data_IF_777845200988
#
_entry.id   IF_777845200988
#
_cell.length_a   1.000
_cell.length_b   1.000
_cell.length_c   1.000
_cell.angle_alpha   90.00
_cell.angle_beta   90.00
_cell.angle_gamma   90.00
#
_symmetry.space_group_name_H-M   'P 1'
#
loop_
_entity.id
_entity.type
_entity.pdbx_description
1 polymer ?
#
# COMPACT_ATOMS: atom_id res chain seq x y z
N UNK A 1 -30.18 -11.12 -19.98
CA UNK A 1 -30.23 -10.23 -18.50
C UNK A 1 -29.34 -11.01 -17.27
N UNK A 2 -29.94 -12.10 -17.37
CA UNK A 2 -29.03 -12.93 -16.48
C UNK A 2 -27.16 -12.50 -16.04
N UNK A 3 -26.61 -12.43 -17.26
CA UNK A 3 -25.05 -11.86 -16.87
C UNK A 3 -25.01 -10.82 -16.62
N UNK A 4 -25.73 -9.65 -17.78
CA UNK A 4 -25.61 -7.95 -16.82
C UNK A 4 -25.87 -7.94 -15.12
N UNK A 5 -27.37 -8.87 -14.55
CA UNK A 5 -27.13 -8.85 -13.42
C UNK A 5 -25.93 -9.51 -12.39
N UNK A 6 -24.97 -10.40 -12.64
CA UNK A 6 -24.37 -10.73 -12.18
C UNK A 6 -22.74 -10.10 -12.09
N UNK A 7 -22.54 -8.93 -13.37
CA UNK A 7 -21.68 -8.24 -13.45
C UNK A 7 -22.00 -7.53 -12.45
N UNK A 8 -23.32 -6.64 -12.45
CA UNK A 8 -23.48 -5.66 -11.82
C UNK A 8 -23.75 -5.50 -10.10
N UNK A 9 -23.76 -7.31 -9.57
CA UNK A 9 -23.93 -7.47 -8.39
C UNK A 9 -22.22 -7.49 -7.77
N UNK A 10 -21.54 -8.00 -8.78
CA UNK A 10 -20.09 -8.13 -8.83
C UNK A 10 -19.63 -7.18 -8.74
N UNK A 11 -19.88 -6.34 -9.24
CA UNK A 11 -19.32 -4.53 -8.84
C UNK A 11 -19.90 -3.85 -7.79
N UNK A 12 -20.80 -4.10 -7.49
CA UNK A 12 -21.83 -3.45 -6.19
C UNK A 12 -21.21 -4.05 -5.18
N UNK A 13 -20.59 -5.29 -4.91
CA UNK A 13 -19.86 -6.08 -3.78
C UNK A 13 -18.38 -5.40 -3.74
N UNK A 14 -17.81 -5.31 -5.18
CA UNK A 14 -16.43 -4.65 -4.78
C UNK A 14 -15.95 -3.86 -4.29
N UNK A 15 -17.30 -2.38 -4.96
CA UNK A 15 -17.20 -0.86 -4.51
C UNK A 15 -17.33 -0.76 -3.30
N UNK A 16 -18.95 -1.36 -3.44
CA UNK A 16 -20.10 -0.59 -2.41
C UNK A 16 -19.19 -1.65 -0.81
N UNK A 17 -18.73 -2.29 -0.69
CA UNK A 17 -18.28 -3.11 0.80
C UNK A 17 -17.31 -2.25 1.17
N UNK A 18 -16.14 -1.63 0.37
CA UNK A 18 -15.21 -0.83 1.22
C UNK A 18 -15.96 0.48 1.16
N UNK A 19 -16.74 1.19 0.30
CA UNK A 19 -17.02 2.36 0.58
C UNK A 19 -18.13 2.38 1.81
N UNK A 20 -18.81 1.70 2.26
CA UNK A 20 -19.80 1.01 2.94
C UNK A 20 -18.65 1.48 4.55
N UNK A 21 -17.44 0.59 4.78
CA UNK A 21 -16.93 0.31 5.52
C UNK A 21 -16.33 1.94 6.00
N UNK A 22 -15.67 2.74 4.95
CA UNK A 22 -15.60 3.91 4.80
C UNK A 22 -16.40 5.06 5.73
N UNK A 23 -17.76 4.66 5.27
CA UNK A 23 -18.83 5.71 5.36
C UNK A 23 -19.27 5.28 6.80
N UNK A 24 -19.17 3.90 6.91
CA UNK A 24 -19.90 3.44 8.57
C UNK A 24 -18.88 4.03 9.58
N UNK A 25 -17.35 3.97 9.50
CA UNK A 25 -16.24 4.41 10.14
C UNK A 25 -16.61 5.73 10.42
N UNK A 26 -16.63 6.62 8.69
CA UNK A 26 -16.24 8.18 9.15
C UNK A 26 -17.69 8.72 9.87
N UNK A 27 -18.62 7.86 9.84
CA UNK A 27 -19.34 8.05 10.38
C UNK A 27 -19.72 8.14 12.18
N UNK A 28 -18.94 7.20 12.39
CA UNK A 28 -18.60 6.89 13.90
C UNK A 28 -17.96 8.15 14.28
N UNK A 29 -16.37 8.22 13.85
CA UNK A 29 -15.60 9.19 14.01
C UNK A 29 -16.42 10.61 13.81
N UNK A 30 -17.08 11.02 13.11
CA UNK A 30 -17.41 12.26 13.15
C UNK A 30 -18.64 12.86 13.19
N UNK A 31 -19.89 11.78 13.91
CA UNK A 31 -20.94 12.23 14.63
C UNK A 31 -20.89 13.23 15.86
N UNK A 32 -20.20 13.32 16.59
CA UNK A 32 -19.90 14.33 17.35
C UNK A 32 -18.84 14.68 17.82
N UNK A 33 -18.33 14.87 16.44
CA UNK A 33 -16.94 15.91 16.25
C UNK A 33 -16.68 17.56 16.26
N UNK A 34 -16.09 17.61 17.08
CA UNK A 34 -16.39 19.57 16.79
C UNK A 34 -15.15 19.57 16.08
N UNK A 35 -15.54 19.94 14.81
CA UNK A 35 -14.74 20.81 13.91
C UNK A 35 -14.38 22.49 13.78
N UNK A 36 -15.06 23.07 14.72
CA UNK A 36 -14.45 24.62 15.25
C UNK A 36 -13.59 24.11 16.03
N UNK A 37 -13.50 23.52 16.81
CA UNK A 37 -12.16 23.40 18.00
C UNK A 37 -11.18 22.79 17.15
N UNK A 38 -11.49 21.67 16.38
CA UNK A 38 -10.01 21.29 15.53
C UNK A 38 -9.45 22.33 14.61
N UNK A 39 -10.26 23.36 14.25
CA UNK A 39 -10.13 24.15 12.74
C UNK A 39 -9.08 25.26 13.59
N UNK A 40 -9.73 25.59 15.08
CA UNK A 40 -8.67 26.45 16.15
C UNK A 40 -7.55 26.03 16.74
N UNK A 41 -7.13 24.35 16.96
CA UNK A 41 -6.48 23.92 17.45
C UNK A 41 -5.39 24.15 15.85
N UNK A 42 -5.47 23.60 14.93
CA UNK A 42 -5.05 23.71 13.76
C UNK A 42 -4.11 25.21 13.14
N UNK A 43 -5.20 26.21 13.21
CA UNK A 43 -4.85 27.12 13.49
C UNK A 43 -3.55 27.69 13.90
N UNK A 44 -3.49 27.59 15.70
CA UNK A 44 -3.15 28.49 16.68
C UNK A 44 -1.89 27.15 17.07
N UNK A 45 -2.14 26.09 17.18
CA UNK A 45 -1.23 25.43 17.76
C UNK A 45 -0.52 24.12 16.50
N UNK A 46 -0.67 24.38 15.53
CA UNK A 46 -0.09 23.29 14.33
C UNK A 46 1.11 23.98 14.31
N UNK A 47 2.59 23.28 14.10
CA UNK A 47 3.44 23.36 13.76
C UNK A 47 3.88 22.33 12.29
N UNK A 48 3.40 23.14 11.36
CA UNK A 48 3.40 22.58 9.76
C UNK A 48 4.87 22.29 9.32
N UNK A 49 5.93 22.94 9.62
CA UNK A 49 7.22 22.35 9.77
C UNK A 49 7.20 20.66 9.50
N UNK A 50 6.62 20.35 11.03
CA UNK A 50 7.21 19.15 11.38
C UNK A 50 6.45 18.22 10.16
N UNK A 51 5.02 18.54 10.03
CA UNK A 51 3.85 17.63 8.80
C UNK A 51 4.86 17.62 7.45
N UNK A 52 5.15 19.11 7.36
CA UNK A 52 6.08 18.88 5.93
C UNK A 52 7.57 17.89 5.53
N UNK A 53 8.10 17.74 7.01
CA UNK A 53 9.33 17.02 7.20
C UNK A 53 8.76 15.77 7.14
N UNK A 54 7.22 15.46 7.64
CA UNK A 54 6.57 13.75 7.30
C UNK A 54 6.52 13.73 5.96
N UNK A 55 5.90 14.84 5.61
CA UNK A 55 5.52 14.78 3.67
C UNK A 55 6.83 14.18 2.68
N UNK A 56 7.88 14.48 3.54
CA UNK A 56 9.62 14.41 2.74
C UNK A 56 9.73 13.21 3.06
N UNK A 57 9.61 12.56 4.58
CA UNK A 57 9.53 11.12 4.78
C UNK A 57 8.76 10.30 3.84
N UNK A 58 7.64 10.69 3.75
CA UNK A 58 6.58 9.74 3.01
C UNK A 58 7.31 9.91 1.30
N UNK A 59 8.01 10.62 0.42
CA UNK A 59 8.17 10.79 -0.60
C UNK A 59 9.07 10.06 -0.35
N UNK A 60 10.63 9.86 0.46
CA UNK A 60 11.51 9.05 0.88
C UNK A 60 11.19 7.73 0.34
N UNK A 61 10.10 7.01 1.38
CA UNK A 61 9.70 5.85 1.20
C UNK A 61 9.54 5.15 0.32
N UNK A 62 8.52 6.18 -0.63
CA UNK A 62 8.11 5.65 -2.13
C UNK A 62 8.73 5.54 -2.74
N UNK A 63 10.13 6.47 -2.90
CA UNK A 63 11.36 6.38 -3.54
C UNK A 63 11.94 4.42 -3.23
N UNK A 64 12.29 4.86 -2.09
CA UNK A 64 12.85 3.40 -2.00
C UNK A 64 11.84 2.10 -1.92
N UNK A 65 10.68 1.87 -1.95
CA UNK A 65 9.63 1.27 -2.94
C UNK A 65 9.93 1.01 -3.94
N UNK A 66 10.30 2.35 -4.62
CA UNK A 66 10.75 1.90 -6.36
C UNK A 66 11.78 1.21 -6.87
N UNK A 67 12.75 1.65 -5.60
CA UNK A 67 14.07 0.88 -5.79
C UNK A 67 14.60 -0.58 -5.59
N UNK A 68 13.42 -0.88 -4.12
CA UNK A 68 13.55 -2.40 -4.13
C UNK A 68 12.46 -3.20 -4.65
N UNK A 69 11.76 -2.72 -5.66
CA UNK A 69 10.97 -3.69 -6.57
C UNK A 69 11.55 -3.49 -8.31
N UNK A 70 12.48 -2.52 -8.07
CA UNK A 70 13.12 -2.72 -9.03
C UNK A 70 14.53 -3.62 -8.90
N UNK A 71 14.74 -4.11 -7.71
CA UNK A 71 15.67 -5.53 -7.57
C UNK A 71 14.67 -6.31 -8.33
N UNK A 72 13.99 -6.75 -7.51
CA UNK A 72 12.62 -7.62 -7.97
C UNK A 72 12.97 -8.04 -9.44
N UNK A 73 12.10 -6.70 -10.03
CA UNK A 73 12.08 -6.71 -11.35
C UNK A 73 13.35 -7.40 -12.32
N UNK A 74 14.36 -6.81 -11.96
CA UNK A 74 15.57 -7.02 -12.98
C UNK A 74 15.79 -8.85 -12.53
N UNK A 75 15.72 -9.08 -11.32
CA UNK A 75 15.87 -10.82 -11.31
C UNK A 75 14.55 -11.35 -12.18
N UNK A 76 13.31 -10.93 -12.60
CA UNK A 76 12.68 -11.88 -13.84
C UNK A 76 13.54 -11.05 -15.02
N UNK A 77 14.22 -10.36 -15.38
CA UNK A 77 15.41 -9.83 -16.49
C UNK A 77 14.18 -8.44 -17.41
N UNK A 78 13.15 -8.00 -16.43
CA UNK A 78 12.58 -6.88 -16.35
C UNK A 78 13.05 -5.74 -16.12
N UNK A 79 13.70 -4.45 -16.80
CA UNK A 79 14.58 -3.53 -16.40
C UNK A 79 13.98 -2.36 -16.53
N UNK A 80 13.10 -1.38 -16.12
CA UNK A 80 12.14 -0.21 -16.05
C UNK A 80 13.34 0.69 -15.81
N UNK A 81 13.36 1.93 -16.55
CA UNK A 81 13.97 3.04 -15.98
C UNK A 81 13.30 3.60 -14.82
N UNK A 82 14.32 3.90 -13.89
CA UNK A 82 14.09 4.33 -12.52
C UNK A 82 13.02 5.65 -12.37
N UNK A 83 12.91 6.11 -13.48
CA UNK A 83 11.81 7.30 -13.03
C UNK A 83 10.52 6.58 -13.16
N UNK A 84 10.20 5.14 -14.54
CA UNK A 84 8.81 4.94 -14.28
C UNK A 84 8.81 4.25 -13.74
N UNK A 85 9.84 3.08 -12.42
CA UNK A 85 9.10 2.58 -11.13
C UNK A 85 8.90 3.48 -10.38
N UNK A 86 9.40 4.73 -10.34
CA UNK A 86 8.99 5.83 -9.07
C UNK A 86 7.15 6.43 -9.37
N UNK A 87 7.24 6.96 -11.06
CA UNK A 87 5.64 7.19 -11.24
C UNK A 87 5.20 5.90 -11.06
N UNK A 88 5.04 4.36 -11.12
CA UNK A 88 4.31 3.58 -11.12
C UNK A 88 3.83 3.67 -9.92
N UNK A 89 5.20 3.67 -8.17
CA UNK A 89 4.66 3.46 -7.40
C UNK A 89 3.91 5.01 -6.94
N UNK A 90 4.18 5.90 -7.40
CA UNK A 90 3.51 7.45 -7.40
C UNK A 90 1.66 7.13 -7.62
N UNK A 91 1.81 6.62 -9.05
CA UNK A 91 0.32 6.30 -9.33
C UNK A 91 -0.27 5.39 -8.60
N UNK A 92 0.16 4.40 -8.43
CA UNK A 92 -0.18 2.91 -7.29
C UNK A 92 -1.42 3.49 -6.58
N UNK A 93 -0.81 4.65 -5.56
CA UNK A 93 -1.17 5.19 -4.17
C UNK A 93 -2.56 6.42 -5.08
N UNK A 94 -2.19 7.01 -5.88
CA UNK A 94 -3.05 7.63 -6.71
C UNK A 94 -4.63 7.12 -7.02
N UNK A 95 -4.23 6.09 -7.54
CA UNK A 95 -5.38 5.30 -7.59
C UNK A 95 -5.84 4.24 -6.86
N UNK A 96 -5.02 3.99 -5.43
CA UNK A 96 -5.92 3.88 -4.28
C UNK A 96 -6.67 4.82 -3.49
N UNK A 97 -6.34 5.95 -3.75
CA UNK A 97 -7.47 6.94 -3.30
C UNK A 97 -8.94 6.97 -3.83
N UNK A 98 -8.78 6.28 -5.09
CA UNK A 98 -10.21 6.22 -6.35
C UNK A 98 -11.02 5.09 -6.25
N UNK A 99 -9.70 4.11 -5.83
CA UNK A 99 -10.17 2.35 -6.27
C UNK A 99 -9.71 1.55 -5.35
N UNK A 100 -9.66 1.60 -3.66
CA UNK A 100 -8.97 0.66 -3.17
C UNK A 100 -8.62 -0.96 -3.73
N UNK A 101 -7.42 -0.95 -3.09
CA UNK A 101 -6.37 -2.14 -3.88
C UNK A 101 -6.45 -2.29 -5.51
N UNK A 102 -6.68 -1.23 -6.31
CA UNK A 102 -6.08 -1.21 -7.67
C UNK A 102 -5.24 -0.81 -8.15
N UNK A 103 -4.58 0.21 -7.44
CA UNK A 103 -3.52 0.48 -7.90
C UNK A 103 -2.11 -0.66 -8.05
N UNK A 104 -2.10 -1.36 -7.28
CA UNK A 104 -0.98 -2.37 -7.37
C UNK A 104 -1.57 -3.27 -8.45
N UNK A 105 -2.66 -3.31 -9.48
CA UNK A 105 -3.15 -4.31 -10.85
C UNK A 105 -3.00 -3.07 -11.88
N UNK A 106 -2.80 -1.85 -11.43
CA UNK A 106 -2.39 -0.87 -12.43
C UNK A 106 -1.00 -0.56 -12.89
N UNK A 107 0.20 -0.40 -11.70
CA UNK A 107 1.32 -0.41 -11.37
C UNK A 107 2.07 -1.81 -12.11
N UNK A 108 1.37 -2.97 -12.23
CA UNK A 108 2.07 -3.99 -12.80
C UNK A 108 1.44 -4.00 -14.38
N UNK A 109 0.26 -3.64 -14.69
CA UNK A 109 -0.15 -3.40 -16.16
C UNK A 109 0.79 -2.43 -17.11
N UNK A 110 1.46 -1.48 -16.24
CA UNK A 110 1.74 -0.40 -16.93
C UNK A 110 3.45 -0.39 -16.89
N UNK A 111 4.15 -1.44 -15.81
CA UNK A 111 5.28 -1.68 -16.13
C UNK A 111 4.97 -3.17 -17.24
N UNK A 112 4.48 -4.38 -16.83
CA UNK A 112 4.13 -5.38 -17.94
C UNK A 112 4.10 -4.34 -19.36
N UNK A 113 3.15 -4.04 -19.48
CA UNK A 113 3.23 -3.63 -21.22
C UNK A 113 4.48 -2.65 -21.64
N UNK A 114 4.76 -1.70 -20.90
CA UNK A 114 6.09 -0.76 -21.00
C UNK A 114 7.30 -1.39 -21.54
N UNK A 115 7.35 -2.50 -20.52
CA UNK A 115 9.34 -3.34 -21.13
C UNK A 115 8.30 -4.84 -21.64
N UNK A 116 7.26 -4.84 -22.39
CA UNK A 116 6.46 -6.13 -23.04
C UNK A 116 7.06 -7.73 -22.03
N UNK A 117 6.75 -7.58 -20.44
CA UNK A 117 6.78 -8.54 -19.66
C UNK A 117 5.75 -9.07 -19.57
N UNK A 118 5.88 -10.27 -19.35
CA UNK A 118 4.35 -11.54 -19.17
C UNK A 118 3.83 -10.31 -17.98
N UNK A 119 2.37 -10.45 -17.73
CA UNK A 119 1.76 -10.02 -16.52
C UNK A 119 1.76 -10.91 -15.73
N UNK A 120 1.80 -11.73 -15.66
CA UNK A 120 2.08 -13.17 -14.23
C UNK A 120 3.14 -12.92 -13.92
N UNK A 121 4.12 -12.84 -14.54
CA UNK A 121 5.57 -12.39 -13.62
C UNK A 121 5.61 -11.63 -13.20
N UNK A 122 5.24 -10.01 -13.75
CA UNK A 122 5.27 -9.07 -13.02
C UNK A 122 4.68 -8.91 -11.96
N UNK A 123 3.13 -9.34 -11.82
CA UNK A 123 2.15 -9.58 -11.12
C UNK A 123 2.66 -10.31 -9.70
N UNK A 124 3.36 -11.86 -9.79
CA UNK A 124 4.23 -12.18 -8.86
C UNK A 124 5.40 -11.79 -8.00
N UNK A 125 5.85 -10.75 -8.96
CA UNK A 125 6.70 -9.79 -8.15
C UNK A 125 6.39 -8.87 -7.31
N UNK A 126 5.08 -8.03 -7.49
CA UNK A 126 4.56 -7.24 -6.52
C UNK A 126 3.63 -8.33 -5.32
N UNK A 127 3.28 -9.42 -5.19
CA UNK A 127 2.59 -10.08 -4.53
C UNK A 127 3.69 -10.80 -3.61
N UNK A 128 4.36 -11.13 -3.96
CA UNK A 128 6.16 -11.46 -2.97
C UNK A 128 6.79 -9.84 -2.57
N UNK A 129 6.07 -8.65 -3.15
CA UNK A 129 6.26 -7.52 -2.23
C UNK A 129 5.46 -6.85 -1.46
N UNK A 130 4.40 -7.28 -1.70
CA UNK A 130 3.04 -7.00 0.01
C UNK A 130 3.32 -8.48 0.87
N UNK A 131 3.80 -9.63 0.86
CA UNK A 131 4.21 -10.51 1.53
C UNK A 131 5.21 -9.90 2.68
N UNK A 132 6.05 -9.41 2.10
CA UNK A 132 7.28 -9.03 2.62
C UNK A 132 7.10 -7.73 3.82
N UNK A 133 5.97 -7.15 3.32
CA UNK A 133 6.23 -5.55 3.49
C UNK A 133 4.86 -6.58 4.99
N UNK A 134 4.09 -6.86 4.64
CA UNK A 134 2.90 -8.17 5.93
C UNK A 134 4.04 -8.84 6.92
N UNK A 135 4.75 -9.49 6.18
CA UNK A 135 5.80 -9.71 7.34
C UNK A 135 6.90 -9.27 8.79
N UNK A 136 7.10 -7.76 7.79
CA UNK A 136 7.49 -6.46 8.26
C UNK A 136 6.77 -6.17 9.35
N UNK A 137 5.67 -6.10 9.29
CA UNK A 137 4.31 -5.61 10.01
C UNK A 137 4.24 -6.80 11.10
N UNK A 138 4.14 -7.74 10.81
CA UNK A 138 4.11 -9.39 11.57
C UNK A 138 5.80 -8.89 12.74
N UNK A 139 6.77 -8.38 12.46
CA UNK A 139 7.63 -8.37 13.10
C UNK A 139 7.50 -7.13 13.85
N UNK A 140 6.82 -6.02 13.61
CA UNK A 140 7.25 -4.99 14.18
C UNK A 140 5.73 -5.13 15.32
N UNK A 141 4.66 -5.28 14.77
CA UNK A 141 3.81 -6.07 16.04
C UNK A 141 4.02 -6.70 17.03
N UNK A 142 5.13 -7.89 17.02
CA UNK A 142 5.90 -8.44 17.85
C UNK A 142 6.73 -7.65 18.63
N UNK A 143 7.44 -6.77 18.31
CA UNK A 143 8.34 -5.89 18.52
C UNK A 143 7.60 -4.81 19.49
N UNK A 144 6.86 -4.71 19.15
CA UNK A 144 5.60 -3.77 19.92
C UNK A 144 5.28 -4.61 20.88
N UNK A 145 4.36 -5.58 21.15
CA UNK A 145 4.00 -6.32 22.03
C UNK A 145 5.10 -6.38 23.27
N UNK A 146 6.27 -6.92 22.56
CA UNK A 146 7.24 -7.24 23.83
C UNK A 146 7.71 -6.25 24.36
N UNK A 147 8.02 -4.86 23.82
CA UNK A 147 8.17 -3.10 24.72
C UNK A 147 7.12 -2.90 25.09
N UNK A 148 6.12 -2.89 24.74
CA UNK A 148 4.85 -2.27 25.11
C UNK A 148 3.79 -2.68 26.06
N UNK A 149 4.75 -4.28 26.83
CA UNK A 149 3.56 -5.24 26.97
C UNK A 149 2.97 -4.70 28.51
N UNK A 150 3.78 -4.09 29.35
CA UNK A 150 3.13 -3.34 30.50
C UNK A 150 2.32 -2.31 30.29
N UNK A 151 2.18 -1.72 29.46
CA UNK A 151 1.52 -0.81 28.79
C UNK A 151 -0.10 -1.66 28.31
N UNK A 152 0.34 -2.48 27.46
CA UNK A 152 -0.93 -3.16 27.12
C UNK A 152 -1.44 -3.73 27.72
N UNK A 153 -1.06 -4.16 28.52
CA UNK A 153 -1.34 -5.09 29.99
C UNK A 153 -2.62 -4.41 30.62
N UNK A 154 -2.28 -3.36 31.00
CA UNK A 154 -2.37 -2.76 31.85
C UNK A 154 -3.63 -1.80 31.29
N UNK A 155 -3.65 -1.28 30.52
CA UNK A 155 -4.65 -0.80 29.26
C UNK A 155 -5.68 -2.03 29.27
N UNK A 156 -5.43 -3.17 28.91
CA UNK A 156 -6.23 -4.82 28.95
C UNK A 156 -7.34 -4.84 29.95
N UNK A 157 -6.60 -4.55 31.53
CA UNK A 157 -7.07 -4.61 32.76
C UNK A 157 -8.26 -3.90 32.62
N UNK A 158 -7.91 -2.24 32.61
CA UNK A 158 -8.84 -1.37 32.91
C UNK A 158 -10.19 -1.35 31.81
N UNK A 159 -9.94 -2.34 30.50
CA UNK A 159 -10.81 -2.20 29.59
C UNK A 159 -11.46 -3.84 29.36
N UNK A 160 -11.21 -4.39 30.49
CA UNK A 160 -11.37 -6.21 29.99
C UNK A 160 -13.05 -6.13 29.60
N UNK A 161 -14.11 -5.69 30.27
CA UNK A 161 -15.30 -6.26 29.62
C UNK A 161 -15.53 -5.96 28.02
N UNK A 162 -15.03 -4.93 27.59
CA UNK A 162 -15.56 -4.86 26.14
C UNK A 162 -14.36 -5.28 25.27
N UNK A 163 -13.13 -5.56 25.97
CA UNK A 163 -11.75 -6.64 25.05
C UNK A 163 -12.62 -8.19 25.15
N UNK A 164 -13.06 -8.17 25.95
CA UNK A 164 -13.48 -9.55 26.70
C UNK A 164 -14.88 -10.38 25.67
N UNK A 165 -15.24 -9.56 24.85
CA UNK A 165 -16.46 -9.71 23.90
C UNK A 165 -15.81 -9.74 22.44
N UNK A 166 -14.67 -9.23 21.85
CA UNK A 166 -13.66 -9.30 21.47
C UNK A 166 -12.87 -10.35 21.29
N UNK A 167 -12.32 -10.42 22.16
CA UNK A 167 -11.69 -12.20 22.30
C UNK A 167 -12.25 -13.08 22.20
N UNK A 168 -14.02 -13.06 22.71
CA UNK A 168 -14.51 -14.75 22.94
C UNK A 168 -15.65 -14.72 21.47
N UNK A 169 -15.26 -13.51 20.25
CA UNK A 169 -15.90 -13.95 18.72
C UNK A 169 -14.39 -14.28 18.43
N UNK A 170 -13.16 -14.01 18.49
CA UNK A 170 -11.52 -14.66 18.21
C UNK A 170 -11.82 -16.34 18.70
N UNK A 171 -11.90 -16.11 19.50
CA UNK A 171 -12.01 -17.52 20.03
C UNK A 171 -12.98 -18.56 19.81
N UNK A 172 -14.12 -18.30 19.39
CA UNK A 172 -14.95 -19.20 18.96
C UNK A 172 -15.08 -19.80 17.85
N UNK A 173 -15.30 -21.48 18.29
CA UNK A 173 -14.97 -22.50 17.60
C UNK A 173 -15.84 -22.40 16.00
N UNK A 174 -17.17 -22.34 16.07
CA UNK A 174 -18.19 -21.60 14.86
C UNK A 174 -17.33 -20.60 14.08
N UNK A 175 -16.70 -19.39 14.48
CA UNK A 175 -15.40 -18.61 13.62
C UNK A 175 -14.99 -18.97 12.80
N UNK A 176 -14.00 -20.17 13.31
CA UNK A 176 -13.11 -21.24 13.03
C UNK A 176 -13.41 -21.87 11.57
N UNK A 177 -14.55 -22.76 12.78
CA UNK A 177 -15.33 -23.63 11.96
C UNK A 177 -15.83 -23.07 10.68
N UNK A 178 -16.56 -22.33 10.41
CA UNK A 178 -16.64 -20.99 9.19
C UNK A 178 -15.59 -20.69 8.50
N UNK A 179 -14.53 -20.78 8.95
CA UNK A 179 -13.22 -19.94 8.14
C UNK A 179 -13.19 -21.66 7.32
N UNK A 180 -13.04 -22.35 7.78
CA UNK A 180 -12.24 -23.87 8.14
C UNK A 180 -13.40 -24.45 6.54
N UNK A 181 -15.04 -24.23 6.86
CA UNK A 181 -15.83 -25.07 5.94
C UNK A 181 -15.74 -23.63 3.95
N UNK A 182 -15.45 -22.22 4.53
CA UNK A 182 -15.62 -21.81 3.28
C UNK A 182 -14.06 -21.97 3.05
N UNK A 183 -12.94 -21.99 2.95
CA UNK A 183 -11.29 -22.93 2.90
C UNK A 183 -12.17 -24.27 2.24
N UNK A 184 -12.61 -24.89 2.86
CA UNK A 184 -12.77 -26.24 1.79
C UNK A 184 -13.44 -25.99 0.54
N UNK A 185 -14.84 -25.13 0.75
CA UNK A 185 -15.33 -25.23 -0.36
C UNK A 185 -14.52 -24.15 -1.47
N UNK A 186 -14.02 -23.78 -1.48
CA UNK A 186 -13.03 -22.70 -1.78
C UNK A 186 -11.73 -23.37 -3.12
N UNK A 187 -11.44 -24.42 -2.28
CA UNK A 187 -10.76 -25.76 -2.32
C UNK A 187 -11.41 -26.76 -3.17
N UNK A 188 -12.40 -27.26 -2.61
CA UNK A 188 -13.06 -28.00 -3.65
C UNK A 188 -13.82 -27.89 -5.40
N UNK A 189 -14.47 -26.40 -4.93
CA UNK A 189 -14.43 -25.36 -5.82
C UNK A 189 -13.44 -25.64 -7.14
N UNK A 190 -12.08 -25.24 -6.77
CA UNK A 190 -11.22 -24.85 -7.02
C UNK A 190 -10.41 -26.21 -8.03
N UNK A 191 -10.82 -27.15 -7.26
CA UNK A 191 -10.08 -28.97 -7.59
C UNK A 191 -11.04 -29.15 -8.75
N UNK A 192 -12.12 -28.71 -8.65
CA UNK A 192 -13.54 -29.68 -9.93
C UNK A 192 -13.79 -28.55 -10.92
N UNK A 193 -13.34 -27.69 -11.07
CA UNK A 193 -13.30 -26.99 -12.22
C UNK A 193 -12.92 -27.04 -13.31
N UNK A 194 -12.64 -26.58 -15.12
CA UNK A 194 -12.62 -27.01 -15.60
C UNK A 194 -11.45 -25.46 -16.05
N UNK A 195 -11.31 -24.82 -14.94
CA UNK A 195 -10.31 -23.55 -14.96
C UNK A 195 -9.05 -23.95 -13.95
N UNK A 196 -9.57 -24.92 -13.25
CA UNK A 196 -8.21 -25.13 -12.77
C UNK A 196 -6.90 -25.46 -13.42
N UNK A 197 -6.96 -25.67 -14.37
CA UNK A 197 -5.63 -25.96 -15.08
C UNK A 197 -5.30 -24.89 -15.28
N UNK A 198 -5.79 -23.45 -15.95
CA UNK A 198 -5.48 -22.12 -16.21
C UNK A 198 -4.95 -21.40 -14.99
N UNK A 199 -5.78 -22.14 -13.78
CA UNK A 199 -5.41 -21.78 -12.26
C UNK A 199 -4.11 -21.87 -12.09
N UNK A 200 -3.87 -23.37 -11.95
CA UNK A 200 -2.63 -23.75 -11.22
C UNK A 200 -1.56 -23.19 -12.26
N UNK A 201 -1.15 -23.00 -13.93
CA UNK A 201 -0.33 -22.57 -14.77
C UNK A 201 -0.61 -20.85 -14.04
N UNK A 202 -1.37 -20.37 -13.65
CA UNK A 202 -1.36 -18.72 -13.18
C UNK A 202 -0.20 -18.57 -11.84
N UNK A 203 -1.15 -19.54 -11.13
CA UNK A 203 -0.48 -20.05 -9.49
C UNK A 203 0.65 -20.17 -9.26
N UNK A 204 1.21 -21.27 -10.68
CA UNK A 204 2.76 -21.17 -10.47
C UNK A 204 3.53 -20.79 -11.27
N UNK A 205 3.33 -19.87 -12.09
CA UNK A 205 3.67 -18.56 -12.43
C UNK A 205 4.27 -17.64 -11.25
N UNK A 206 3.02 -17.12 -10.58
CA UNK A 206 2.70 -16.46 -9.56
C UNK A 206 4.28 -16.97 -8.37
N UNK A 207 4.41 -18.06 -8.61
CA UNK A 207 4.79 -18.93 -7.44
C UNK A 207 6.32 -18.69 -7.73
N UNK A 208 6.82 -19.05 -9.65
CA UNK A 208 8.07 -19.16 -9.84
C UNK A 208 8.36 -17.39 -9.57
N UNK A 209 7.26 -16.59 -9.93
CA UNK A 209 7.57 -15.03 -9.63
C UNK A 209 8.12 -14.64 -8.38
N UNK A 210 7.60 -15.60 -7.15
CA UNK A 210 7.70 -15.38 -5.83
C UNK A 210 9.20 -15.72 -5.41
N UNK A 211 9.45 -17.14 -5.90
CA UNK A 211 10.70 -17.76 -5.44
C UNK A 211 11.76 -16.88 -6.09
N UNK A 212 12.13 -16.63 -7.27
CA UNK A 212 13.06 -15.52 -8.09
C UNK A 212 13.59 -14.56 -6.66
N UNK A 213 12.25 -14.09 -6.38
CA UNK A 213 12.40 -12.61 -5.18
C UNK A 213 13.57 -13.29 -4.33
N UNK A 214 13.27 -14.50 -3.68
CA UNK A 214 14.16 -15.15 -2.72
C UNK A 214 15.60 -15.56 -2.88
N UNK A 215 16.00 -15.81 -4.26
CA UNK A 215 16.87 -16.56 -4.84
C UNK A 215 17.73 -14.74 -5.57
N UNK A 216 16.95 -14.19 -5.62
CA UNK A 216 17.99 -13.29 -6.35
C UNK A 216 19.07 -12.67 -5.47
N UNK A 217 20.29 -12.05 -6.42
CA UNK A 217 21.13 -11.63 -6.13
C UNK A 217 20.68 -9.98 -5.47
N UNK A 218 21.42 -9.42 -4.74
CA UNK A 218 21.29 -8.12 -3.90
C UNK A 218 20.23 -8.26 -2.82
N UNK A 219 20.31 -9.67 -2.14
CA UNK A 219 18.88 -9.81 -0.76
C UNK A 219 19.51 -8.68 -0.30
N UNK A 220 20.82 -8.32 0.08
CA UNK A 220 21.68 -7.31 1.39
C UNK A 220 20.70 -6.00 1.11
N UNK A 221 20.58 -5.38 -0.05
CA UNK A 221 20.54 -4.35 -0.55
C UNK A 221 19.20 -4.36 -0.69
N UNK A 222 18.18 -5.12 -0.71
CA UNK A 222 16.47 -5.79 -0.70
C UNK A 222 16.60 -5.31 1.01
N UNK A 223 17.15 -6.03 1.90
CA UNK A 223 16.66 -5.88 3.10
C UNK A 223 16.73 -4.22 3.51
N UNK A 224 17.81 -3.94 3.21
CA UNK A 224 18.27 -2.55 3.60
C UNK A 224 17.42 -1.47 3.25
N UNK A 225 16.65 -1.90 2.08
CA UNK A 225 15.56 -0.55 1.38
C UNK A 225 14.33 -1.07 2.25
N UNK A 226 14.11 -2.42 2.72
CA UNK A 226 12.84 -2.47 3.50
C UNK A 226 13.01 -2.03 5.12
N UNK A 227 14.02 -2.23 5.54
CA UNK A 227 14.12 -1.38 6.88
C UNK A 227 14.32 0.25 6.15
N UNK A 228 14.96 0.55 5.12
CA UNK A 228 14.37 2.32 4.67
C UNK A 228 13.03 2.48 4.71
N UNK A 229 12.45 2.01 4.14
CA UNK A 229 10.75 1.90 3.93
C UNK A 229 10.29 2.38 5.03
N UNK A 230 10.48 1.26 6.23
CA UNK A 230 9.78 1.23 7.24
C UNK A 230 10.17 2.54 7.90
N UNK A 231 11.50 2.46 7.89
CA UNK A 231 12.03 3.54 9.22
C UNK A 231 11.52 4.72 8.88
N UNK A 232 11.15 5.00 7.45
CA UNK A 232 10.48 6.45 6.78
C UNK A 232 9.47 6.49 7.60
N UNK A 233 8.41 5.51 6.75
CA UNK A 233 7.42 5.85 7.51
C UNK A 233 7.07 5.91 9.31
N UNK A 234 7.96 4.71 10.03
CA UNK A 234 8.03 5.05 11.40
C UNK A 234 8.66 6.44 11.69
N UNK A 235 9.60 7.05 10.70
CA UNK A 235 10.13 8.24 11.16
C UNK A 235 8.66 9.79 11.01
N UNK A 236 8.25 9.27 9.60
CA UNK A 236 7.10 9.89 9.74
C UNK A 236 5.15 10.43 10.45
N UNK A 237 5.55 8.91 11.21
CA UNK A 237 4.57 9.07 12.48
C UNK A 237 5.31 10.17 13.42
N UNK A 238 6.51 9.53 13.53
CA UNK A 238 7.11 10.26 14.94
C UNK A 238 7.68 11.73 14.19
N UNK A 239 7.86 12.20 13.46
CA UNK A 239 8.03 13.68 13.22
C UNK A 239 6.82 14.31 13.21
N UNK A 240 5.56 13.34 12.72
CA UNK A 240 4.74 14.63 12.93
C UNK A 240 3.43 14.86 14.40
N UNK A 241 3.84 13.62 15.15
CA UNK A 241 3.64 13.84 16.65
C UNK A 241 4.36 15.39 17.37
N UNK A 242 5.53 15.72 17.04
CA UNK A 242 6.21 17.11 17.82
C UNK A 242 4.94 18.30 16.99
N UNK A 243 4.42 18.04 15.93
CA UNK A 243 3.25 18.93 15.08
C UNK A 243 2.58 19.63 16.00
N UNK A 244 1.88 18.95 17.21
CA UNK A 244 1.29 19.75 18.52
C UNK A 244 1.51 19.71 19.67
N UNK A 245 1.27 20.31 20.75
CA UNK A 245 2.17 20.39 21.77
C UNK A 245 1.50 19.19 22.56
N UNK A 246 0.08 18.97 22.57
CA UNK A 246 -0.35 17.58 23.18
C UNK A 246 -0.18 16.08 22.83
N UNK A 247 0.45 16.09 21.56
CA UNK A 247 0.82 14.37 21.14
C UNK A 247 2.61 14.82 21.48
N UNK A 248 3.12 15.99 21.29
CA UNK A 248 4.88 16.13 21.94
C UNK A 248 5.05 15.60 23.34
N UNK A 249 4.18 15.97 24.15
CA UNK A 249 3.78 15.87 25.33
C UNK A 249 3.89 13.90 25.74
N UNK A 250 3.08 12.83 24.71
CA UNK A 250 2.89 12.18 24.40
C UNK A 250 4.15 11.10 24.50
N UNK A 251 5.03 11.60 23.45
CA UNK A 251 6.63 11.40 23.28
C UNK A 251 7.40 11.47 24.86
N UNK A 252 7.33 12.71 25.18
CA UNK A 252 8.11 12.91 26.23
C UNK A 252 7.60 12.36 27.46
N UNK A 253 6.72 11.61 27.49
CA UNK A 253 6.21 10.74 28.76
C UNK A 253 6.42 9.47 28.68
N UNK A 254 5.98 9.20 27.54
CA UNK A 254 5.95 7.18 27.08
C UNK A 254 6.90 7.60 26.01
N UNK A 255 7.66 8.05 25.61
CA UNK A 255 8.64 7.49 24.73
C UNK A 255 8.75 7.01 23.32
N UNK A 256 9.36 6.12 22.56
CA UNK A 256 8.84 5.37 21.06
C UNK A 256 8.24 4.16 21.41
N UNK A 257 7.89 3.97 22.89
CA UNK A 257 7.14 3.02 22.63
C UNK A 257 5.42 3.60 22.49
N UNK A 258 5.15 4.66 23.01
CA UNK A 258 3.95 4.98 22.09
C UNK A 258 4.31 5.02 20.61
N UNK A 259 5.34 5.65 20.39
CA UNK A 259 5.07 6.10 18.69
C UNK A 259 4.85 4.73 17.87
N UNK A 260 5.46 3.89 18.60
CA UNK A 260 5.72 2.36 17.82
C UNK A 260 4.51 1.34 17.85
N UNK A 261 3.49 1.69 19.16
CA UNK A 261 2.36 1.31 19.22
C UNK A 261 1.39 1.77 18.04
N UNK A 262 1.03 3.17 18.48
CA UNK A 262 0.28 3.90 17.27
C UNK A 262 0.53 3.36 15.76
N UNK A 263 1.91 3.45 15.91
CA UNK A 263 2.19 3.33 14.11
C UNK A 263 2.30 2.06 13.75
N UNK A 264 2.37 0.53 14.83
CA UNK A 264 2.17 -0.41 14.33
C UNK A 264 0.44 -0.82 14.09
N UNK A 265 -0.22 -0.52 15.10
CA UNK A 265 -1.99 -0.10 15.03
C UNK A 265 -2.55 0.30 13.66
N UNK A 266 -1.96 1.62 13.36
CA UNK A 266 -2.04 2.23 11.46
C UNK A 266 -1.47 1.51 10.94
N UNK A 267 -0.48 0.34 10.75
CA UNK A 267 -0.14 -0.35 9.65
C UNK A 267 -0.83 -1.42 9.57
N UNK A 268 -1.43 -2.00 10.70
CA UNK A 268 -2.66 -2.90 10.53
C UNK A 268 -3.70 -2.85 9.64
N UNK A 269 -4.40 -1.70 10.66
CA UNK A 269 -5.43 -0.68 10.06
C UNK A 269 -5.48 -0.96 8.09
N UNK A 270 -3.93 -0.44 7.48
CA UNK A 270 -3.86 -0.23 6.34
C UNK A 270 -4.27 -2.27 5.76
N UNK A 271 -4.48 -2.55 6.08
CA UNK A 271 -5.06 -4.03 5.88
C UNK A 271 -6.87 -4.08 5.18
N UNK A 272 -7.38 -2.79 5.90
CA UNK A 272 -8.59 -2.76 5.64
C UNK A 272 -8.73 -2.13 4.68
N UNK A 273 -9.75 -2.68 3.71
CA UNK A 273 -9.57 -1.80 1.93
C UNK A 273 -10.94 -1.07 2.43
N UNK A 274 -10.11 0.22 2.40
CA UNK A 274 -10.30 1.57 2.16
C UNK A 274 -9.72 2.64 1.33
N UNK A 275 -10.53 3.54 1.07
CA UNK A 275 -9.67 4.18 0.13
C UNK A 275 -8.72 5.56 0.73
N UNK A 276 -7.40 5.26 0.50
CA UNK A 276 -6.32 5.85 0.76
C UNK A 276 -5.87 5.78 2.22
N UNK A 277 -6.60 5.09 2.99
CA UNK A 277 -6.81 4.78 4.24
C UNK A 277 -7.81 5.31 4.86
N UNK A 278 -8.56 6.58 4.50
CA UNK A 278 -10.09 6.95 5.60
C UNK A 278 -10.52 5.71 6.08
N UNK A 279 -10.28 6.29 7.19
CA UNK A 279 -11.58 5.63 8.12
C UNK A 279 -10.90 4.91 9.02
N UNK A 280 -9.96 3.78 8.71
CA UNK A 280 -9.37 2.89 9.46
C UNK A 280 -7.90 3.38 10.14
N UNK A 281 -7.23 3.81 9.38
CA UNK A 281 -6.10 4.93 10.00
C UNK A 281 -6.25 5.67 10.65
N UNK A 282 -7.43 6.45 10.78
CA UNK A 282 -7.54 7.61 11.51
C UNK A 282 -8.11 6.92 12.86
N UNK A 283 -8.96 5.83 12.46
CA UNK A 283 -9.37 5.56 13.92
C UNK A 283 -8.22 4.56 14.76
N UNK A 284 -7.50 3.69 14.12
CA UNK A 284 -6.32 3.23 14.71
C UNK A 284 -5.30 4.30 15.35
N UNK A 285 -4.78 5.32 14.26
CA UNK A 285 -4.36 6.87 15.48
C UNK A 285 -4.78 6.85 16.85
N UNK A 286 -6.08 7.39 16.27
CA UNK A 286 -6.84 7.79 17.64
C UNK A 286 -6.91 6.98 18.82
N UNK A 287 -6.96 5.84 18.25
CA UNK A 287 -7.37 4.62 19.40
C UNK A 287 -5.54 4.45 19.99
N UNK A 288 -4.39 4.48 19.26
CA UNK A 288 -3.34 4.26 19.76
C UNK A 288 -3.01 5.39 20.68
N UNK A 289 -3.33 6.46 19.99
CA UNK A 289 -2.57 7.44 21.04
C UNK A 289 -3.58 7.47 22.35
N UNK A 290 -4.85 7.38 22.35
CA UNK A 290 -6.22 7.13 23.39
C UNK A 290 -5.46 6.23 24.47
N UNK A 291 -4.78 5.06 24.27
CA UNK A 291 -4.01 3.89 25.10
C UNK A 291 -2.86 4.90 26.13
N UNK A 292 -2.21 5.65 25.62
CA UNK A 292 -1.57 6.72 26.25
C UNK A 292 -2.28 8.15 26.76
N UNK A 293 -3.32 7.88 26.82
CA UNK A 293 -4.27 9.10 27.96
C UNK A 293 -4.86 10.50 27.14
N UNK A 294 -4.47 10.31 25.95
CA UNK A 294 -4.80 11.46 24.95
C UNK A 294 -6.13 11.36 24.78
N UNK A 295 -6.78 12.30 24.89
CA UNK A 295 -8.34 12.52 24.20
C UNK A 295 -8.82 12.42 23.15
N UNK A 296 -9.89 12.35 23.21
CA UNK A 296 -10.19 11.64 21.34
C UNK A 296 -10.51 12.97 20.63
N UNK A 297 -10.50 14.33 20.85
CA UNK A 297 -10.44 14.78 20.14
C UNK A 297 -9.34 15.25 19.83
N UNK A 298 -8.64 15.91 20.56
CA UNK A 298 -6.79 15.55 20.06
C UNK A 298 -6.59 15.27 19.31
N UNK A 299 -6.33 14.12 19.55
CA UNK A 299 -6.29 12.68 18.79
C UNK A 299 -6.57 12.62 17.40
N UNK A 300 -7.74 12.91 17.23
CA UNK A 300 -9.05 12.84 16.10
C UNK A 300 -7.92 14.29 15.45
N UNK A 301 -8.00 15.23 15.79
CA UNK A 301 -7.23 16.38 15.15
C UNK A 301 -5.94 16.20 14.54
N UNK A 302 -5.07 15.62 15.25
CA UNK A 302 -3.84 15.45 15.16
C UNK A 302 -4.34 13.68 13.72
N UNK A 303 -4.89 12.61 13.69
CA UNK A 303 -4.64 11.95 12.73
C UNK A 303 -5.41 12.59 11.60
N UNK A 304 -6.64 13.35 11.30
CA UNK A 304 -7.05 14.22 10.75
C UNK A 304 -6.40 15.16 9.63
N UNK A 305 -5.18 16.09 10.35
CA UNK A 305 -4.47 16.83 9.79
C UNK A 305 -3.56 15.95 8.99
N UNK A 306 -2.76 14.91 9.29
CA UNK A 306 -2.07 14.41 9.09
C UNK A 306 -2.17 13.76 7.73
N UNK A 307 -3.37 12.64 8.39
CA UNK A 307 -4.33 11.86 6.75
C UNK A 307 -4.57 13.25 5.62
N UNK A 308 -5.00 14.09 6.36
CA UNK A 308 -5.13 15.38 5.04
C UNK A 308 -4.01 15.54 4.29
N UNK A 309 -3.00 15.94 4.88
CA UNK A 309 -2.17 16.29 4.46
C UNK A 309 -1.11 15.68 3.58
N UNK A 310 -1.50 13.75 3.87
CA UNK A 310 -0.49 12.84 3.20
C UNK A 310 -1.67 12.41 2.08
N UNK A 311 -2.73 12.98 2.04
CA UNK A 311 -3.85 12.74 1.02
C UNK A 311 -3.67 13.76 -0.19
N UNK A 312 -3.39 15.09 0.22
CA UNK A 312 -3.09 15.84 -0.66
C UNK A 312 -1.78 16.02 -1.22
N UNK A 313 -1.15 15.41 -0.93
CA UNK A 313 0.26 14.94 -1.33
C UNK A 313 0.30 13.40 -2.29
N UNK A 314 -0.40 12.78 -2.19
CA UNK A 314 -0.71 11.57 -2.73
C UNK A 314 -1.68 11.82 -4.46
N UNK A 315 -2.46 13.23 -4.02
CA UNK A 315 -3.22 13.44 -5.28
C UNK A 315 -2.12 14.44 -6.25
N UNK A 316 -1.10 15.72 -5.23
CA UNK A 316 -0.24 16.24 -6.29
C UNK A 316 0.68 15.21 -6.89
N UNK A 317 1.24 14.02 -6.27
CA UNK A 317 2.21 13.27 -7.16
C UNK A 317 1.38 12.17 -7.92
N UNK A 318 0.08 11.91 -7.59
CA UNK A 318 -1.14 11.39 -8.78
C UNK A 318 -1.07 11.87 -10.22
N UNK A 319 -1.55 13.72 -9.93
CA UNK A 319 -1.40 14.40 -11.07
C UNK A 319 -0.07 14.62 -11.75
N UNK A 320 1.26 14.74 -10.84
CA UNK A 320 2.53 14.55 -11.63
C UNK A 320 2.90 13.30 -12.14
N UNK A 321 1.98 12.30 -11.91
CA UNK A 321 2.68 10.93 -12.67
C UNK A 321 1.50 11.24 -13.51
N UNK A 322 0.32 10.86 -14.12
CA UNK A 322 -0.09 11.06 -15.16
C UNK A 322 -0.29 11.76 -15.83
N UNK A 323 0.21 13.24 -15.40
CA UNK A 323 0.54 14.27 -16.40
C UNK A 323 2.09 13.51 -17.24
N UNK A 324 3.28 13.18 -16.31
CA UNK A 324 4.45 13.11 -16.80
C UNK A 324 4.27 11.96 -18.03
N UNK A 325 3.37 10.48 -17.60
CA UNK A 325 2.93 9.46 -18.81
C UNK A 325 2.05 10.21 -20.06
N UNK A 326 1.10 11.18 -19.73
CA UNK A 326 0.76 11.62 -20.92
C UNK A 326 1.67 12.61 -21.99
N UNK A 327 2.78 13.05 -21.62
CA UNK A 327 3.55 13.48 -22.52
C UNK A 327 4.50 12.63 -22.67
N UNK A 328 5.13 11.59 -22.05
CA UNK A 328 5.53 10.74 -23.01
C UNK A 328 5.38 9.61 -23.49
N UNK A 329 3.88 9.33 -24.18
CA UNK A 329 3.09 8.86 -24.81
C UNK A 329 2.97 9.71 -25.95
N UNK A 330 2.69 11.38 -25.80
CA UNK A 330 3.40 12.28 -26.82
C UNK A 330 4.17 11.76 -27.35
N UNK A 331 5.39 12.18 -27.20
CA UNK A 331 6.53 12.03 -27.57
C UNK A 331 6.82 10.99 -28.52
N UNK A 332 6.52 9.55 -27.80
CA UNK A 332 6.55 8.11 -28.70
C UNK A 332 5.77 8.28 -29.84
N UNK A 333 4.80 8.74 -30.06
CA UNK A 333 4.06 9.17 -31.12
C UNK A 333 4.54 9.72 -32.43
N UNK A 334 4.99 10.61 -31.36
CA UNK A 334 5.73 12.07 -32.69
C UNK A 334 6.86 11.48 -33.26
N UNK A 335 7.45 10.20 -32.30
CA UNK A 335 8.79 9.94 -33.73
C UNK A 335 8.76 9.48 -35.12
N UNK A 336 9.28 9.81 -35.94
CA UNK A 336 8.96 8.98 -37.02
C UNK A 336 9.42 7.85 -37.10
N UNK A 337 8.52 6.48 -37.50
CA UNK A 337 8.72 5.24 -37.37
C UNK A 337 10.14 5.34 -38.53
N UNK A 338 11.00 5.34 -37.42
CA UNK A 338 12.79 4.43 -37.97
C UNK A 338 13.05 3.53 -39.47
N UNK A 339 12.87 4.17 -40.50
CA UNK A 339 12.93 2.97 -41.85
C UNK A 339 14.19 2.34 -41.28
N UNK A 340 13.37 1.02 -41.32
CA UNK A 340 14.29 0.06 -41.69
C UNK A 340 15.82 -0.06 -42.35
N UNK A 341 16.77 0.42 -41.72
CA UNK A 341 18.31 0.13 -42.63
C UNK A 341 18.24 -1.01 -43.76
N UNK A 342 17.63 -1.75 -43.58
CA UNK A 342 17.68 -2.98 -44.67
C UNK A 342 17.49 -2.88 -45.85
N UNK A 343 17.10 -2.00 -46.35
CA UNK A 343 16.53 -2.00 -47.83
C UNK A 343 17.28 -0.65 -48.22
N UNK A 344 18.20 0.42 -47.84
CA UNK A 344 19.33 1.19 -48.84
C UNK A 344 20.98 -0.13 -48.48
N UNK A 345 20.64 -1.04 -48.08
CA UNK A 345 21.90 -2.09 -48.83
C UNK A 345 21.72 -2.66 -50.00
N UNK A 346 20.37 -2.99 -50.11
CA UNK A 346 20.25 -3.84 -51.30
C UNK A 346 20.39 -3.11 -52.49
N UNK A 347 20.34 -1.86 -52.37
CA UNK A 347 20.35 -0.89 -53.73
C UNK A 347 21.62 -0.64 -54.05
N UNK A 348 22.57 -0.27 -53.22
CA UNK A 348 23.94 -0.36 -53.43
C UNK A 348 24.75 -1.58 -54.10
N UNK A 349 24.42 -2.66 -54.30
CA UNK A 349 25.29 -3.71 -54.39
C UNK A 349 25.25 -4.11 -56.32
N UNK A 350 26.27 -3.35 -57.13
CA UNK A 350 26.54 -3.74 -58.48
C UNK A 350 26.45 -4.71 -58.74
N UNK A 351 25.69 -5.07 -59.80
CA UNK A 351 25.21 -6.53 -60.80
C UNK A 351 26.79 -7.21 -60.66
N UNK A 352 26.93 -8.43 -60.07
CA UNK A 352 28.26 -9.29 -60.68
C UNK A 352 28.38 -9.66 -61.57
N UNK A 353 29.19 -9.00 -62.36
CA UNK A 353 29.47 -9.68 -64.32
C UNK A 353 30.16 -10.92 -63.57
N UNK A 354 29.25 -12.16 -64.46
CA UNK A 354 29.45 -13.58 -64.95
C UNK A 354 30.84 -12.76 -65.60
N UNK A 355 31.99 -13.68 -65.75
CA UNK A 355 33.05 -14.12 -66.52
C UNK A 355 32.94 -15.33 -67.12
N UNK A 356 32.99 -15.76 -68.32
CA UNK A 356 32.63 -16.88 -68.65
C UNK A 356 33.87 -18.09 -68.73
#
# INVERSE_FOLDING_TARGET
MASKRKSLLGGLLKYGIPLVITVGLCWLLYRDFDFTGMWHMVTTQCRFGWIALGMALAICSHIFRAMRWGIQLRALDVRPPFFFLVLSIFGTYAVNLVFPRLGEVWRTGYIAARQHAPFTAVFGSMVADRLADTLTVLLLTLLAFVLASGTIIAYLSQNGPMLQSAFSLLASPWLWAGVAVAALACWWLLRHSRFAAKARHAVRELWDGFVVVLSMKGRGRWLLLTVGIWGCFFLQLYVALFAFPFTEAIIHRFGLTAVLVTFVLSSISMGVPSNGGIGPWQWAVIFGLGIYGLDRTSAATFANLVLGCNTLLLIVLGIFTFTAIAIDRRSMASQPAATPKNEQQKINTPPTRCQK
#
